data_IF_555514047398
#
_entry.id   IF_555514047398
#
_cell.length_a   1.000
_cell.length_b   1.000
_cell.length_c   1.000
_cell.angle_alpha   90.00
_cell.angle_beta   90.00
_cell.angle_gamma   90.00
#
_symmetry.space_group_name_H-M   'P 1'
#
loop_
_entity.id
_entity.type
_entity.pdbx_description
1 polymer ?
#
# COMPACT_ATOMS: atom_id res chain seq x y z
N UNK A 1 7.19 9.13 15.99
CA UNK A 1 7.54 9.68 15.07
C UNK A 1 7.02 8.30 13.98
N UNK A 2 5.74 9.29 13.35
CA UNK A 2 4.92 8.06 12.67
C UNK A 2 5.69 8.13 10.92
N UNK A 3 6.42 7.46 10.91
CA UNK A 3 7.02 6.82 9.53
C UNK A 3 5.65 6.95 8.70
N UNK A 4 5.93 7.22 7.65
CA UNK A 4 4.65 7.67 6.59
C UNK A 4 5.01 6.42 5.94
N UNK A 5 3.45 6.07 5.14
CA UNK A 5 3.22 5.26 4.12
C UNK A 5 4.37 5.10 3.08
N UNK A 6 4.41 6.18 2.76
CA UNK A 6 5.18 6.16 1.59
C UNK A 6 6.68 5.95 1.75
N UNK A 7 7.02 5.63 2.82
CA UNK A 7 8.61 6.00 2.99
C UNK A 7 8.88 4.57 3.45
N UNK A 8 8.05 3.78 4.01
CA UNK A 8 7.90 1.94 4.28
C UNK A 8 7.65 1.50 2.55
N UNK A 9 7.03 2.29 1.96
CA UNK A 9 6.58 1.20 0.22
C UNK A 9 7.72 1.60 -0.12
N UNK A 10 8.50 2.70 -0.12
CA UNK A 10 9.87 3.28 -0.67
C UNK A 10 11.11 2.25 -0.71
N UNK A 11 11.06 1.98 0.38
CA UNK A 11 12.01 1.15 1.42
C UNK A 11 11.82 -0.32 0.68
N UNK A 12 10.35 -0.87 1.13
CA UNK A 12 10.14 -1.98 0.14
C UNK A 12 10.13 -2.60 -1.13
N UNK A 13 9.99 -1.22 -1.91
CA UNK A 13 9.85 -1.57 -3.17
C UNK A 13 10.86 -1.39 -4.14
N UNK A 14 12.02 -1.07 -3.28
CA UNK A 14 13.47 -0.47 -3.54
C UNK A 14 13.77 1.02 -4.06
N UNK A 15 12.81 1.67 -4.08
CA UNK A 15 12.71 2.91 -4.56
C UNK A 15 12.85 4.28 -3.81
N UNK A 16 14.56 4.83 -4.29
CA UNK A 16 14.57 6.04 -3.58
C UNK A 16 13.85 7.01 -4.14
N UNK A 17 13.73 7.41 -5.57
CA UNK A 17 12.96 8.49 -6.12
C UNK A 17 11.80 8.28 -6.50
N UNK A 18 10.90 8.93 -6.69
CA UNK A 18 9.31 9.08 -7.13
C UNK A 18 9.23 9.29 -8.60
N UNK A 19 8.54 8.45 -9.76
CA UNK A 19 9.32 9.32 -10.90
C UNK A 19 8.76 10.58 -11.29
N UNK A 20 9.34 10.98 -11.90
CA UNK A 20 8.85 12.45 -12.61
C UNK A 20 8.43 12.44 -14.20
N UNK A 21 8.87 11.17 -14.34
CA UNK A 21 8.47 10.64 -15.91
C UNK A 21 7.35 9.62 -15.66
N UNK A 22 6.57 9.41 -16.80
CA UNK A 22 5.43 8.46 -16.22
C UNK A 22 5.55 6.93 -16.22
N UNK A 23 7.20 6.67 -16.22
CA UNK A 23 6.91 4.93 -16.18
C UNK A 23 7.17 4.67 -14.48
N UNK A 24 6.43 3.59 -14.44
CA UNK A 24 6.39 2.82 -12.97
C UNK A 24 7.65 2.40 -12.03
N UNK A 25 8.40 3.12 -11.17
CA UNK A 25 9.56 3.31 -10.29
C UNK A 25 10.06 2.03 -10.00
N UNK A 26 8.51 1.19 -9.36
CA UNK A 26 9.11 -0.23 -8.39
C UNK A 26 7.51 -1.05 -8.50
N UNK A 27 7.25 -2.09 -7.69
CA UNK A 27 6.77 -3.01 -7.64
C UNK A 27 6.81 -3.67 -5.88
N UNK A 28 5.71 -3.75 -5.25
CA UNK A 28 5.56 -4.45 -4.30
C UNK A 28 4.25 -5.68 -4.36
N UNK A 29 4.61 -6.42 -3.57
CA UNK A 29 3.30 -7.04 -3.41
C UNK A 29 2.28 -7.04 -2.52
N UNK A 30 0.97 -7.52 -2.29
CA UNK A 30 -0.01 -6.99 -1.64
C UNK A 30 0.27 -7.41 -0.21
N UNK A 31 0.81 -8.53 0.13
CA UNK A 31 1.26 -9.42 0.95
C UNK A 31 2.38 -8.37 1.77
N UNK A 32 3.17 -7.70 1.11
CA UNK A 32 4.12 -6.37 2.10
C UNK A 32 3.20 -5.31 2.13
N UNK A 33 2.26 -4.98 1.13
CA UNK A 33 1.87 -3.70 1.62
C UNK A 33 0.30 -3.80 2.46
N UNK A 34 0.09 -5.32 2.93
CA UNK A 34 -0.46 -5.42 4.36
C UNK A 34 0.08 -5.65 5.45
N UNK A 35 1.58 -5.97 5.37
CA UNK A 35 2.18 -6.14 6.48
C UNK A 35 2.45 -4.43 6.84
N UNK A 36 3.17 -3.50 5.85
CA UNK A 36 2.98 -2.36 6.15
C UNK A 36 1.84 -1.50 6.90
N UNK A 37 0.64 -2.04 6.50
CA UNK A 37 -0.54 -1.59 6.75
C UNK A 37 -0.66 -1.78 8.31
N UNK A 38 -0.35 -3.20 8.21
CA UNK A 38 -0.23 -4.28 10.54
C UNK A 38 0.55 -3.43 11.01
N UNK A 39 1.84 -3.00 10.35
CA UNK A 39 2.77 -2.11 11.54
C UNK A 39 2.43 -0.43 11.44
N UNK A 40 1.55 -0.26 10.87
CA UNK A 40 1.34 0.96 10.96
C UNK A 40 -0.12 1.38 11.47
N UNK A 41 -0.98 0.31 11.80
CA UNK A 41 -2.25 -0.06 12.46
C UNK A 41 -1.83 -0.07 13.87
N UNK A 42 -0.92 -1.13 14.39
CA UNK A 42 -0.18 -0.50 15.40
C UNK A 42 0.04 0.74 15.97
N UNK A 43 0.49 1.64 15.41
CA UNK A 43 0.69 3.35 15.74
C UNK A 43 -0.59 4.27 15.49
N UNK A 44 -1.46 3.71 14.89
CA UNK A 44 -2.44 4.99 14.28
C UNK A 44 -4.28 3.83 15.38
N UNK A 45 -3.85 4.02 16.31
CA UNK A 45 -5.28 4.11 17.43
C UNK A 45 -6.47 4.20 16.70
N UNK A 46 -7.01 3.40 15.79
CA UNK A 46 -8.80 3.82 14.97
C UNK A 46 -9.15 3.83 13.98
N UNK A 47 -7.63 3.58 13.28
CA UNK A 47 -8.11 3.53 11.86
C UNK A 47 -8.00 1.75 11.47
N UNK A 48 -8.81 1.15 10.70
CA UNK A 48 -9.24 0.12 10.57
C UNK A 48 -7.83 -0.65 9.12
N UNK A 49 -7.01 -2.07 9.28
CA UNK A 49 -6.43 -2.00 8.28
C UNK A 49 -6.81 -1.95 6.89
N UNK A 50 -8.09 -1.99 6.34
CA UNK A 50 -8.68 -1.53 5.44
C UNK A 50 -8.52 -0.05 4.98
N UNK A 51 -8.47 0.67 5.82
CA UNK A 51 -8.72 1.94 5.51
C UNK A 51 -6.94 2.49 5.43
N UNK A 52 -5.96 1.92 6.25
CA UNK A 52 -4.54 2.09 5.68
C UNK A 52 -4.35 1.61 4.89
N UNK A 53 -4.78 0.26 4.04
CA UNK A 53 -4.10 -0.50 2.83
C UNK A 53 -4.62 0.21 1.53
N UNK A 54 -6.11 1.12 1.70
CA UNK A 54 -6.21 1.86 1.12
C UNK A 54 -5.38 3.19 0.26
N UNK A 55 -5.30 3.47 1.76
CA UNK A 55 -4.07 5.08 1.96
C UNK A 55 -2.70 4.61 1.22
N UNK A 56 -2.14 3.21 1.76
CA UNK A 56 -1.08 2.92 1.15
C UNK A 56 -0.87 2.50 -0.68
N UNK A 57 -2.22 1.20 -1.11
CA UNK A 57 -2.47 1.45 -2.41
C UNK A 57 -2.42 3.03 -3.28
N UNK A 58 -2.79 4.24 -2.78
CA UNK A 58 -3.43 5.38 -3.09
C UNK A 58 -1.92 5.74 -3.37
N UNK A 59 -1.14 6.07 -2.22
CA UNK A 59 0.24 6.64 -2.18
C UNK A 59 0.90 5.35 -3.46
N UNK A 60 0.84 4.19 -3.39
CA UNK A 60 1.61 3.77 -4.60
C UNK A 60 1.53 4.60 -5.84
N UNK A 61 -0.38 4.14 -6.14
CA UNK A 61 -0.73 4.88 -7.32
C UNK A 61 -0.01 6.07 -7.36
N UNK A 62 -0.08 7.10 -7.09
CA UNK A 62 0.63 8.46 -6.59
C UNK A 62 2.55 8.31 -6.92
N UNK A 63 2.97 7.49 -6.70
CA UNK A 63 4.39 7.18 -7.00
C UNK A 63 4.93 6.67 -7.81
N UNK A 64 3.90 6.37 -8.71
CA UNK A 64 4.17 4.80 -9.65
C UNK A 64 4.59 3.38 -9.26
N UNK A 65 3.97 3.21 -8.60
CA UNK A 65 4.52 1.63 -7.96
C UNK A 65 3.45 0.78 -8.04
N UNK A 66 3.05 -0.39 -9.25
CA UNK A 66 2.80 -1.68 -9.01
C UNK A 66 2.05 -2.02 -7.94
N UNK A 67 1.15 -2.69 -7.89
CA UNK A 67 1.04 -4.10 -6.52
C UNK A 67 0.04 -5.05 -7.23
N UNK A 68 1.59 -5.71 -6.82
CA UNK A 68 1.52 -7.57 -7.62
C UNK A 68 1.17 -7.50 -8.90
N UNK A 69 1.73 -6.43 -9.97
CA UNK A 69 1.43 -6.41 -11.38
C UNK A 69 0.44 -5.43 -11.56
N UNK A 70 -0.39 -4.86 -10.64
CA UNK A 70 -2.09 -4.39 -10.81
C UNK A 70 -1.57 -2.86 -10.43
N UNK A 71 -2.63 -1.66 -11.16
CA UNK A 71 -2.31 -0.62 -10.91
C UNK A 71 -2.95 -0.22 -9.13
N UNK A 72 -2.72 0.73 -8.80
CA UNK A 72 -3.04 0.97 -7.53
C UNK A 72 -4.51 1.29 -7.12
N UNK A 73 -5.13 1.86 -7.92
CA UNK A 73 -6.60 2.27 -8.60
C UNK A 73 -7.57 0.42 -8.44
N UNK A 74 -6.84 -0.40 -9.46
CA UNK A 74 -7.25 -1.48 -9.31
C UNK A 74 -7.37 -2.08 -7.52
N UNK A 75 -6.25 -2.30 -6.95
CA UNK A 75 -5.83 -2.41 -6.09
C UNK A 75 -6.93 -2.03 -4.78
N UNK A 76 -7.29 -1.09 -4.72
CA UNK A 76 -8.38 -0.05 -3.67
C UNK A 76 -9.98 -0.81 -3.81
N UNK A 77 -10.27 -0.96 -5.78
CA UNK A 77 -11.23 -1.78 -5.78
C UNK A 77 -11.65 -2.95 -5.09
N UNK A 78 -10.35 -4.06 -5.51
CA UNK A 78 -10.89 -5.13 -5.29
C UNK A 78 -10.14 -5.02 -3.45
N UNK A 79 -10.14 -4.48 -2.41
CA UNK A 79 -10.51 -3.83 -1.40
C UNK A 79 -11.53 -3.58 -1.08
N UNK A 80 -12.06 -3.24 -1.49
CA UNK A 80 -13.26 -2.58 -1.53
C UNK A 80 -14.60 -3.46 -2.10
N UNK A 81 -14.71 -4.52 -3.26
CA UNK A 81 -15.23 -5.60 -3.58
C UNK A 81 -15.09 -6.86 -2.61
N UNK A 82 -13.92 -6.36 -1.60
CA UNK A 82 -13.57 -7.73 -0.77
C UNK A 82 -13.08 -9.07 -0.94
N UNK A 83 -12.41 -8.80 -2.54
CA UNK A 83 -11.49 -9.69 -2.69
C UNK A 83 -10.17 -10.03 -1.81
N UNK A 84 -9.80 -9.21 -1.00
CA UNK A 84 -8.57 -9.58 -0.17
C UNK A 84 -9.38 -9.10 1.25
N UNK A 85 -10.53 -9.34 1.60
CA UNK A 85 -11.21 -9.52 3.00
C UNK A 85 -10.52 -10.25 3.99
N UNK A 86 -9.79 -11.39 3.49
CA UNK A 86 -9.33 -12.22 4.51
C UNK A 86 -7.86 -11.93 4.78
N UNK A 87 -7.49 -11.02 4.15
CA UNK A 87 -5.72 -10.73 4.37
C UNK A 87 -5.63 -9.56 4.79
N UNK A 88 -6.78 -8.51 5.05
CA UNK A 88 -6.79 -7.31 5.98
C UNK A 88 -8.33 -7.44 6.87
N UNK A 89 -9.08 -8.42 6.74
CA UNK A 89 -10.37 -8.68 8.09
C UNK A 89 -9.54 -9.94 8.91
N UNK A 90 -8.52 -10.02 8.87
CA UNK A 90 -7.81 -10.78 10.27
C UNK A 90 -7.91 -10.66 11.59
N UNK A 91 -8.93 -10.94 12.29
CA UNK A 91 -9.41 -11.31 13.74
C UNK A 91 -8.91 -10.38 14.65
#
# INVERSE_FOLDING_TARGET
MAEKISDMIKKEAGVDKGTGDRESVGEISLEKLVEIAKSKEGVSLGASLKAVLKEAAGTCKSMGIKIDGKDGQQVIREIEEGKHDSLVAGK
#
